data_IF_706800694288
#
_entry.id   IF_706800694288
#
_cell.length_a   1.000
_cell.length_b   1.000
_cell.length_c   1.000
_cell.angle_alpha   90.00
_cell.angle_beta   90.00
_cell.angle_gamma   90.00
#
_symmetry.space_group_name_H-M   'P 1'
#
loop_
_entity.id
_entity.type
_entity.pdbx_description
1 polymer ?
#
# COMPACT_ATOMS: atom_id res chain seq x y z
N UNK A 1 -6.80 -3.58 15.22
CA UNK A 1 -6.54 -4.15 14.25
C UNK A 1 -5.80 -5.64 14.40
N UNK A 2 -5.64 -6.51 13.98
CA UNK A 2 -5.24 -7.80 14.25
C UNK A 2 -4.24 -7.93 13.25
N UNK A 3 -2.63 -7.48 13.64
CA UNK A 3 -1.76 -7.10 12.71
C UNK A 3 -1.04 -8.63 12.16
N UNK A 4 -1.39 -10.03 12.67
CA UNK A 4 -0.86 -10.72 12.18
C UNK A 4 -2.09 -11.22 10.76
N UNK A 5 -3.27 -11.30 10.94
CA UNK A 5 -3.78 -11.15 9.80
C UNK A 5 -4.26 -10.27 8.78
N UNK A 6 -3.97 -8.91 9.13
CA UNK A 6 -3.58 -7.89 8.01
C UNK A 6 -2.35 -7.81 7.89
N UNK A 7 -1.34 -8.43 8.10
CA UNK A 7 0.00 -8.77 7.48
C UNK A 7 -0.03 -9.90 6.42
N UNK A 8 -1.06 -10.90 6.66
CA UNK A 8 -1.16 -12.19 5.83
C UNK A 8 -2.31 -11.23 4.77
N UNK A 9 -3.49 -11.18 4.41
CA UNK A 9 -4.74 -10.23 3.86
C UNK A 9 -3.54 -9.68 2.70
N UNK A 10 -2.35 -8.51 2.98
CA UNK A 10 -1.54 -7.60 2.42
C UNK A 10 -0.97 -8.48 1.23
N UNK A 11 -0.24 -9.70 2.18
CA UNK A 11 0.92 -10.23 1.13
C UNK A 11 0.09 -10.97 0.59
N UNK A 12 -1.22 -11.55 0.38
CA UNK A 12 -1.87 -12.65 -0.03
C UNK A 12 -2.23 -11.19 -1.51
N UNK A 13 -3.01 -10.29 -1.25
CA UNK A 13 -3.67 -9.06 -2.18
C UNK A 13 -1.86 -8.52 -3.06
N UNK A 14 -1.06 -8.62 -2.47
CA UNK A 14 0.51 -7.65 -3.24
C UNK A 14 0.88 -9.00 -4.21
N UNK A 15 1.07 -9.95 -3.97
CA UNK A 15 1.27 -11.64 -4.41
C UNK A 15 0.12 -11.45 -5.94
N UNK A 16 -1.29 -11.56 -5.57
CA UNK A 16 -1.96 -11.29 -6.52
C UNK A 16 -1.97 -10.16 -7.58
N UNK A 17 -1.89 -9.01 -7.19
CA UNK A 17 -1.47 -7.71 -7.99
C UNK A 17 0.03 -8.20 -8.32
N UNK A 18 1.01 -8.58 -8.12
CA UNK A 18 2.36 -8.78 -8.89
C UNK A 18 1.96 -9.94 -9.74
N UNK A 19 1.36 -11.06 -9.39
CA UNK A 19 0.92 -12.19 -10.53
C UNK A 19 0.03 -11.79 -11.91
N UNK A 20 -1.08 -10.98 -11.44
CA UNK A 20 -2.06 -9.81 -12.22
C UNK A 20 -0.82 -9.02 -13.54
N UNK A 21 0.63 -8.06 -13.12
CA UNK A 21 1.11 -7.53 -13.52
C UNK A 21 2.18 -8.45 -14.52
N UNK A 22 2.29 -9.09 -14.65
CA UNK A 22 3.39 -10.08 -15.24
C UNK A 22 2.65 -10.96 -16.50
N UNK A 23 1.10 -10.82 -16.38
CA UNK A 23 0.66 -11.41 -17.28
C UNK A 23 0.02 -10.88 -18.79
N UNK A 24 -0.72 -10.72 -19.64
CA UNK A 24 -1.19 -10.41 -20.51
C UNK A 24 -2.66 -10.05 -20.44
N UNK A 25 -3.30 -8.98 -20.89
CA UNK A 25 -4.44 -8.68 -20.52
C UNK A 25 -5.18 -9.60 -21.83
N UNK A 26 -4.85 -9.94 -22.25
CA UNK A 26 -5.28 -11.59 -23.30
C UNK A 26 -4.84 -12.81 -22.58
N UNK A 27 -4.66 -13.17 -21.75
CA UNK A 27 -4.00 -14.35 -21.08
C UNK A 27 -5.62 -14.69 -20.64
N UNK A 28 -6.27 -16.20 -20.66
CA UNK A 28 -7.30 -16.70 -20.79
C UNK A 28 -7.20 -16.48 -18.88
N UNK A 29 -6.29 -16.41 -18.25
CA UNK A 29 -6.60 -16.46 -16.41
C UNK A 29 -6.53 -14.61 -15.99
N UNK A 30 -6.50 -14.04 -16.57
CA UNK A 30 -6.42 -12.70 -16.48
C UNK A 30 -7.82 -12.22 -15.81
N UNK A 31 -9.09 -12.50 -16.56
CA UNK A 31 -10.25 -11.78 -15.68
C UNK A 31 -10.39 -12.86 -14.17
N UNK A 32 -10.09 -14.06 -14.05
CA UNK A 32 -9.88 -14.99 -13.00
C UNK A 32 -9.66 -14.16 -11.68
N UNK A 33 -8.17 -14.04 -12.41
CA UNK A 33 -6.77 -13.06 -11.63
C UNK A 33 -7.69 -11.87 -10.76
N UNK A 34 -8.22 -11.27 -11.82
CA UNK A 34 -8.76 -9.93 -11.61
C UNK A 34 -9.17 -9.81 -10.28
N UNK A 35 -10.93 -10.93 -10.72
CA UNK A 35 -11.68 -11.38 -9.96
C UNK A 35 -11.29 -11.93 -8.69
N UNK A 36 -10.39 -12.54 -8.32
CA UNK A 36 -9.95 -12.62 -7.51
C UNK A 36 -8.88 -11.90 -6.62
N UNK A 37 -8.21 -10.68 -7.10
CA UNK A 37 -7.81 -9.48 -6.53
C UNK A 37 -8.88 -9.17 -6.09
N UNK A 38 -10.35 -8.52 -6.34
CA UNK A 38 -10.92 -7.69 -6.24
C UNK A 38 -11.34 -8.18 -4.52
N UNK A 39 -11.74 -10.09 -4.98
CA UNK A 39 -12.35 -10.19 -3.86
C UNK A 39 -11.86 -9.97 -2.47
N UNK A 40 -10.55 -10.35 -2.72
CA UNK A 40 -9.12 -9.90 -1.38
C UNK A 40 -9.11 -9.25 -1.30
N UNK A 41 -9.17 -7.66 -1.84
CA UNK A 41 -9.43 -6.35 -1.64
C UNK A 41 -10.75 -5.85 -0.89
N UNK A 42 -12.09 -6.84 -1.26
CA UNK A 42 -13.35 -6.70 -0.62
C UNK A 42 -12.65 -7.09 0.34
N UNK A 43 -12.46 -7.91 1.09
CA UNK A 43 -12.38 -9.34 1.81
C UNK A 43 -11.35 -8.16 3.28
N UNK A 44 -10.70 -8.06 2.78
CA UNK A 44 -9.39 -7.04 3.56
C UNK A 44 -10.20 -5.58 4.06
N UNK A 45 -10.50 -4.77 3.04
CA UNK A 45 -11.03 -3.58 4.08
C UNK A 45 -12.52 -3.69 4.65
N UNK A 46 -13.61 -5.07 4.34
CA UNK A 46 -14.45 -5.32 5.11
C UNK A 46 -13.90 -5.44 7.24
N UNK A 47 -12.77 -6.34 6.79
CA UNK A 47 -11.96 -6.78 8.15
C UNK A 47 -10.86 -5.78 8.87
N UNK A 48 -10.67 -5.17 7.78
CA UNK A 48 -9.69 -4.29 8.28
C UNK A 48 -9.35 -2.43 7.50
N UNK A 49 -10.26 -3.05 7.33
CA UNK A 49 -10.50 -1.22 6.14
C UNK A 49 -11.36 -0.36 7.05
N UNK A 50 -11.95 -0.31 8.63
CA UNK A 50 -11.74 0.96 9.23
C UNK A 50 -10.34 1.07 10.18
N UNK A 51 -10.23 0.48 10.87
CA UNK A 51 -8.48 0.34 10.96
C UNK A 51 -7.70 0.97 10.64
N UNK A 52 -7.35 0.61 9.33
CA UNK A 52 -5.92 1.20 8.38
C UNK A 52 -7.01 2.81 7.84
N UNK A 53 -7.87 3.45 7.69
CA UNK A 53 -8.47 4.35 7.54
C UNK A 53 -8.11 5.40 9.12
N UNK A 54 -8.65 4.95 10.22
CA UNK A 54 -8.08 5.47 11.31
C UNK A 54 -6.63 5.67 10.98
N UNK A 55 -5.85 5.08 11.29
CA UNK A 55 -4.61 5.37 11.37
C UNK A 55 -3.96 6.28 10.08
N UNK A 56 -4.70 5.75 8.70
CA UNK A 56 -4.51 6.97 7.52
C UNK A 56 -4.74 8.28 7.98
N UNK A 57 -5.93 8.82 8.51
CA UNK A 57 -6.26 9.61 8.82
C UNK A 57 -5.31 10.31 9.96
N UNK A 58 -5.07 9.50 11.12
CA UNK A 58 -4.18 9.94 11.90
C UNK A 58 -2.52 10.84 10.93
N UNK A 59 -2.39 10.09 9.91
CA UNK A 59 -1.20 10.16 9.28
C UNK A 59 -1.18 11.53 8.21
N UNK A 60 -2.55 11.32 7.68
CA UNK A 60 -3.03 12.54 7.15
C UNK A 60 -3.33 14.26 7.77
N UNK A 61 -3.37 14.06 9.09
CA UNK A 61 -4.07 14.91 10.26
C UNK A 61 -2.29 15.65 10.57
N UNK A 62 -1.01 14.79 10.33
CA UNK A 62 -0.02 14.73 10.84
C UNK A 62 1.02 15.59 9.76
N UNK A 63 1.07 14.61 8.53
CA UNK A 63 1.33 14.56 7.27
C UNK A 63 1.22 15.79 6.31
N UNK A 64 0.23 15.49 5.92
CA UNK A 64 -0.83 16.15 4.47
C UNK A 64 -2.25 16.05 5.03
N UNK A 65 -2.19 17.37 5.93
CA UNK A 65 -3.67 17.49 6.47
C UNK A 65 -4.72 18.20 4.83
N UNK A 66 -4.13 18.92 4.34
CA UNK A 66 -4.86 19.44 2.79
C UNK A 66 -5.39 17.97 2.03
N UNK A 67 -4.44 16.73 2.18
CA UNK A 67 -5.32 15.52 1.23
C UNK A 67 -6.02 14.52 1.68
N UNK A 68 -7.03 14.25 0.84
CA UNK A 68 -8.02 13.30 1.33
C UNK A 68 -7.63 11.91 1.65
N UNK A 69 -8.17 11.49 2.46
CA UNK A 69 -7.79 10.17 2.93
C UNK A 69 -8.48 9.32 1.93
N UNK A 70 -7.87 8.30 1.03
CA UNK A 70 -8.30 7.45 0.44
C UNK A 70 -8.77 6.01 0.81
N UNK A 71 -9.21 4.77 0.48
CA UNK A 71 -9.15 3.39 0.72
C UNK A 71 -8.06 3.16 0.66
N UNK A 72 -8.10 2.36 1.86
CA UNK A 72 -6.81 1.51 2.88
C UNK A 72 -5.90 1.07 1.10
N UNK A 73 -6.48 0.14 0.17
CA UNK A 73 -6.20 -0.59 -1.03
C UNK A 73 -5.64 0.03 -1.78
N UNK A 74 -5.79 1.62 -2.28
CA UNK A 74 -4.91 2.69 -2.85
C UNK A 74 -3.99 3.04 -2.66
N UNK A 75 -3.51 2.68 -1.11
CA UNK A 75 -1.89 3.26 -0.76
C UNK A 75 -1.37 1.54 -0.99
N UNK A 76 -1.50 0.91 -1.25
CA UNK A 76 -0.85 -0.19 -1.95
C UNK A 76 -0.03 -0.19 -3.13
N UNK A 77 0.99 -0.12 -3.24
CA UNK A 77 2.27 -0.52 -4.63
C UNK A 77 1.60 -1.22 -5.83
N UNK A 78 2.21 -0.63 -6.76
CA UNK A 78 1.57 -1.25 -8.40
C UNK A 78 2.86 -2.52 -8.16
N UNK A 79 3.98 -2.40 -7.75
CA UNK A 79 5.44 -2.84 -7.96
C UNK A 79 6.28 -3.37 -6.63
N UNK A 80 6.04 -4.41 -5.94
CA UNK A 80 6.61 -4.74 -4.82
C UNK A 80 8.23 -5.62 -5.37
N UNK A 81 9.64 -5.03 -4.49
CA UNK A 81 10.36 -5.68 -4.18
C UNK A 81 10.67 -6.51 -3.27
N UNK A 82 10.68 -7.81 -3.24
CA UNK A 82 10.60 -9.06 -2.11
C UNK A 82 12.17 -9.68 -2.02
N UNK A 83 12.78 -9.09 -1.27
CA UNK A 83 14.15 -9.66 -0.95
C UNK A 83 14.30 -11.13 -0.11
N UNK A 84 15.54 -11.01 -0.06
CA UNK A 84 15.88 -12.53 0.63
C UNK A 84 15.30 -11.96 2.45
N UNK A 85 14.65 -13.26 2.82
CA UNK A 85 13.98 -13.08 4.07
C UNK A 85 12.21 -12.51 4.40
N UNK A 86 11.96 -12.24 3.12
CA UNK A 86 10.56 -11.83 2.37
C UNK A 86 9.98 -10.73 3.61
N UNK A 87 11.12 -9.65 3.18
CA UNK A 87 11.17 -8.27 3.02
C UNK A 87 10.19 -7.28 1.56
N UNK A 88 9.32 -6.54 2.37
CA UNK A 88 9.07 -5.72 1.39
C UNK A 88 9.55 -4.12 0.85
N UNK A 89 9.38 -4.05 -0.60
CA UNK A 89 10.29 -2.80 -0.53
C UNK A 89 9.50 -2.21 -2.08
N UNK A 90 9.54 -0.61 -2.28
CA UNK A 90 8.98 -0.45 -3.29
C UNK A 90 9.54 0.96 -3.75
N UNK A 91 9.80 1.01 -5.13
CA UNK A 91 10.33 2.38 -5.54
C UNK A 91 9.25 3.78 -4.73
N UNK A 92 10.42 4.64 -5.25
CA UNK A 92 9.97 6.10 -4.84
C UNK A 92 8.92 6.41 -5.58
N UNK A 93 8.55 6.06 -6.67
CA UNK A 93 7.37 6.67 -7.40
C UNK A 93 5.95 5.64 -7.05
N UNK A 94 5.89 4.81 -5.99
CA UNK A 94 5.02 3.73 -5.97
C UNK A 94 4.35 4.73 -4.48
N UNK A 95 2.59 4.25 -4.79
CA UNK A 95 2.01 4.76 -3.57
C UNK A 95 1.62 6.03 -4.02
N UNK A 96 0.71 6.47 -2.96
CA UNK A 96 -0.56 7.38 -3.14
C UNK A 96 0.43 9.13 -3.27
N UNK A 97 0.44 10.22 -4.12
CA UNK A 97 0.90 11.25 -3.96
C UNK A 97 -0.15 12.00 -3.22
N UNK A 98 0.69 12.50 -2.13
CA UNK A 98 0.67 13.16 -1.24
C UNK A 98 1.10 14.78 -0.89
N UNK A 99 0.91 16.33 -0.62
CA UNK A 99 1.45 17.01 -0.59
C UNK A 99 1.89 17.72 1.03
N UNK A 100 3.29 17.26 1.25
CA UNK A 100 3.49 17.72 2.75
C UNK A 100 3.77 18.58 2.85
N UNK A 101 3.47 19.73 3.89
CA UNK A 101 3.67 20.85 4.37
C UNK A 101 5.17 20.96 4.57
N UNK A 102 5.38 19.42 5.97
CA UNK A 102 6.69 19.36 6.22
C UNK A 102 7.78 19.29 4.98
N UNK A 103 7.69 18.70 4.21
CA UNK A 103 8.29 18.78 2.72
C UNK A 103 8.23 19.41 1.27
N UNK A 104 7.87 20.86 1.61
CA UNK A 104 7.43 21.50 0.62
C UNK A 104 8.16 21.67 -0.42
N UNK A 105 7.60 21.46 -2.07
CA UNK A 105 8.14 21.57 -3.37
C UNK A 105 9.32 20.13 -3.63
N UNK A 106 9.04 18.88 -2.33
CA UNK A 106 9.31 17.49 -2.49
C UNK A 106 7.95 16.92 -3.15
N UNK A 107 8.20 16.05 -4.36
CA UNK A 107 7.21 14.94 -4.24
C UNK A 107 7.20 14.21 -2.96
N UNK A 108 6.17 13.91 -2.27
CA UNK A 108 5.70 12.78 -0.89
C UNK A 108 4.94 11.80 -1.57
N UNK A 109 5.04 10.63 -1.27
CA UNK A 109 4.19 9.71 -1.28
C UNK A 109 4.16 8.77 -0.41
N UNK A 110 2.61 8.26 0.11
CA UNK A 110 2.31 7.13 1.09
C UNK A 110 2.49 5.97 0.32
N UNK A 111 3.00 4.69 1.14
CA UNK A 111 2.31 3.12 0.63
C UNK A 111 2.75 2.44 1.73
N UNK A 112 1.60 1.39 1.64
CA UNK A 112 1.64 0.44 2.56
C UNK A 112 2.67 -0.46 2.48
N UNK A 113 3.58 -1.12 3.30
CA UNK A 113 4.25 -2.33 3.18
C UNK A 113 3.40 -3.30 4.15
N UNK A 114 3.52 -5.13 4.16
CA UNK A 114 4.09 -6.11 5.26
C UNK A 114 5.19 -5.89 5.51
N UNK A 115 5.26 -7.34 6.33
CA UNK A 115 6.19 -8.05 6.63
C UNK A 115 7.03 -7.24 7.54
N UNK A 116 7.41 -5.99 8.55
CA UNK A 116 6.29 -6.07 9.52
C UNK A 116 4.94 -5.08 8.74
N UNK A 117 4.00 -5.00 9.29
CA UNK A 117 2.87 -3.98 8.33
C UNK A 117 3.39 -2.75 8.36
N UNK A 118 3.71 -1.64 8.00
CA UNK A 118 4.04 -0.34 7.99
C UNK A 118 3.62 0.67 7.03
N UNK A 119 3.79 1.90 7.53
CA UNK A 119 3.10 2.97 6.28
C UNK A 119 4.27 3.64 6.39
N UNK A 120 5.43 4.15 4.73
CA UNK A 120 6.29 4.31 4.63
C UNK A 120 5.71 5.89 4.14
N UNK A 121 6.20 6.97 4.30
CA UNK A 121 6.44 8.34 3.97
C UNK A 121 7.49 8.24 2.84
N UNK A 122 7.32 8.26 1.66
CA UNK A 122 8.46 8.35 0.41
C UNK A 122 8.28 10.11 0.07
N UNK A 123 9.85 10.74 0.33
CA UNK A 123 10.47 12.32 0.06
C UNK A 123 11.17 12.17 -0.97
N UNK A 124 10.71 12.97 -2.22
CA UNK A 124 11.51 12.87 -3.16
C UNK A 124 12.21 11.69 -4.11
N UNK A 125 13.24 11.61 -4.30
CA UNK A 125 14.13 10.53 -5.30
C UNK A 125 14.75 9.61 -4.38
N UNK A 126 15.19 9.47 -3.02
CA UNK A 126 16.45 8.97 -2.24
C UNK A 126 15.73 8.80 -0.91
N UNK A 127 14.63 9.04 -0.49
CA UNK A 127 14.73 9.33 0.63
C UNK A 127 12.93 8.54 1.19
N UNK A 128 13.16 7.55 2.13
CA UNK A 128 11.84 6.75 2.69
C UNK A 128 11.47 6.78 4.03
N UNK A 129 10.27 7.34 4.76
CA UNK A 129 10.35 7.31 6.54
C UNK A 129 9.49 6.48 6.97
N UNK A 130 9.21 5.61 7.62
CA UNK A 130 8.66 4.59 7.75
C UNK A 130 7.56 5.99 9.08
N UNK A 131 6.25 6.11 8.57
CA UNK A 131 5.73 7.45 9.99
C UNK A 131 4.55 6.19 10.65
N UNK A 132 4.38 5.06 10.58
CA UNK A 132 3.67 4.12 10.73
C UNK A 132 4.18 2.66 10.97
N UNK A 133 3.83 2.07 12.27
CA UNK A 133 4.11 0.75 12.09
C UNK A 133 3.09 0.11 13.14
N UNK A 134 2.47 -1.30 12.93
CA UNK A 134 1.78 -2.33 13.99
C UNK A 134 2.66 -2.93 14.93
#
# INVERSE_FOLDING_TARGET
>A
MDAKAANTALQEIISAKMSLADIDYNDPKYDELEEKLHSLEDVFLAQHGEAFEDILKDIHDEYCPDNDVLLPIAYLAKKYQITDGNSYSVANNEGVFVDSDDYAGKETRLVILPNPVRIVLTIGKDQQETVWSS
#
